data_IF_377925480843
#
_entry.id   IF_377925480843
#
_cell.length_a   1.000
_cell.length_b   1.000
_cell.length_c   1.000
_cell.angle_alpha   90.00
_cell.angle_beta   90.00
_cell.angle_gamma   90.00
#
_symmetry.space_group_name_H-M   'P 1'
#
loop_
_entity.id
_entity.type
_entity.pdbx_description
1 polymer ?
#
# COMPACT_ATOMS: atom_id res chain seq x y z
N UNK A 1 -59.23 38.61 27.52
CA UNK A 1 -59.64 37.10 27.33
C UNK A 1 -58.83 36.78 26.10
N UNK A 2 -58.15 36.09 26.33
CA UNK A 2 -58.39 34.49 25.29
C UNK A 2 -58.34 34.58 24.19
N UNK A 3 -57.33 33.87 23.04
CA UNK A 3 -56.28 32.75 23.03
C UNK A 3 -55.43 32.47 21.84
N UNK A 4 -55.08 31.73 22.32
CA UNK A 4 -53.88 31.03 20.93
C UNK A 4 -52.81 31.44 20.45
N UNK A 5 -52.00 30.83 20.17
CA UNK A 5 -51.00 29.60 19.26
C UNK A 5 -49.63 29.25 19.51
N UNK A 6 -49.48 28.24 20.10
CA UNK A 6 -48.38 27.73 19.82
C UNK A 6 -46.59 27.89 18.82
N UNK A 7 -45.81 27.52 19.55
CA UNK A 7 -44.32 27.65 19.12
C UNK A 7 -44.18 27.10 18.11
N UNK A 8 -42.82 27.19 16.72
CA UNK A 8 -41.98 26.05 16.85
C UNK A 8 -40.90 26.58 15.69
N UNK A 9 -39.92 26.58 16.18
CA UNK A 9 -38.31 27.08 15.62
C UNK A 9 -38.07 26.30 14.35
N UNK A 10 -37.26 27.68 13.74
CA UNK A 10 -35.73 26.87 12.60
C UNK A 10 -36.06 26.77 11.67
N UNK A 11 -35.75 28.02 10.65
CA UNK A 11 -35.05 28.11 9.77
C UNK A 11 -34.01 27.39 9.70
N UNK A 12 -33.53 27.20 8.09
CA UNK A 12 -33.46 27.27 6.60
C UNK A 12 -32.30 26.76 6.03
N UNK A 13 -32.42 25.96 4.78
CA UNK A 13 -31.73 25.79 3.73
C UNK A 13 -32.35 25.10 3.00
N UNK A 14 -32.54 25.67 1.61
CA UNK A 14 -32.87 25.50 0.44
C UNK A 14 -31.27 25.10 -0.87
N UNK A 15 -32.00 24.24 -1.60
CA UNK A 15 -31.36 24.12 -3.29
C UNK A 15 -31.27 22.63 -2.79
N UNK A 16 -32.12 22.01 -3.87
CA UNK A 16 -33.03 21.78 -5.06
C UNK A 16 -31.20 20.96 -5.93
N UNK A 17 -31.50 19.54 -6.24
CA UNK A 17 -30.91 18.45 -6.77
C UNK A 17 -31.68 17.52 -7.42
N UNK A 18 -32.00 17.57 -8.99
CA UNK A 18 -33.24 16.72 -9.67
C UNK A 18 -32.87 15.05 -9.54
N UNK A 19 -34.35 14.87 -9.50
CA UNK A 19 -34.84 13.33 -10.17
C UNK A 19 -34.23 12.34 -11.09
N UNK A 20 -33.66 11.45 -10.78
CA UNK A 20 -34.09 10.68 -11.23
C UNK A 20 -34.11 9.07 -10.50
N UNK A 21 -35.28 8.50 -9.98
CA UNK A 21 -35.67 7.14 -9.59
C UNK A 21 -36.10 6.71 -10.80
N UNK A 22 -35.48 5.49 -11.22
CA UNK A 22 -35.79 4.43 -11.99
C UNK A 22 -35.47 3.05 -11.84
N UNK A 23 -36.52 2.25 -11.16
CA UNK A 23 -36.40 0.92 -11.07
C UNK A 23 -36.42 -0.28 -11.65
N UNK A 24 -35.79 -0.91 -11.51
CA UNK A 24 -35.96 -2.38 -11.92
C UNK A 24 -34.42 -3.46 -12.88
N UNK A 25 -34.34 -3.84 -12.18
CA UNK A 25 -33.48 -5.39 -12.38
C UNK A 25 -34.13 -6.18 -13.60
N UNK A 26 -32.42 -6.26 -14.29
CA UNK A 26 -32.34 -7.49 -15.12
C UNK A 26 -31.18 -7.51 -15.67
N UNK A 27 -30.44 -8.59 -15.99
CA UNK A 27 -29.54 -8.94 -16.57
C UNK A 27 -27.92 -8.10 -16.07
N UNK A 28 -27.59 -9.64 -15.32
CA UNK A 28 -26.68 -10.57 -15.39
C UNK A 28 -25.79 -10.86 -16.67
N UNK A 29 -24.89 -9.77 -17.43
CA UNK A 29 -24.13 -10.42 -17.77
C UNK A 29 -22.70 -9.69 -16.72
N UNK A 30 -22.40 -10.33 -15.59
CA UNK A 30 -20.90 -10.32 -15.47
C UNK A 30 -20.12 -10.59 -16.35
N UNK A 31 -19.33 -9.52 -16.81
CA UNK A 31 -18.38 -9.46 -17.91
C UNK A 31 -17.33 -9.44 -17.29
N UNK A 32 -16.84 -10.89 -17.07
CA UNK A 32 -15.46 -11.05 -16.77
C UNK A 32 -14.27 -10.58 -17.05
N UNK A 33 -14.46 -9.67 -18.26
CA UNK A 33 -13.21 -8.88 -19.06
C UNK A 33 -13.05 -7.37 -18.31
N UNK A 34 -14.27 -6.88 -17.21
CA UNK A 34 -14.29 -5.45 -16.65
C UNK A 34 -13.81 -5.35 -14.96
N UNK A 35 -13.74 -6.75 -14.69
CA UNK A 35 -13.95 -7.16 -13.47
C UNK A 35 -12.13 -7.79 -13.14
N UNK A 36 -11.63 -8.24 -14.56
CA UNK A 36 -10.51 -8.85 -14.96
C UNK A 36 -9.51 -7.12 -14.91
N UNK A 37 -10.08 -6.70 -15.74
CA UNK A 37 -9.64 -5.28 -16.07
C UNK A 37 -9.04 -4.36 -14.76
N UNK A 38 -10.21 -4.06 -14.14
CA UNK A 38 -10.50 -3.63 -12.72
C UNK A 38 -9.39 -4.13 -12.04
N UNK A 39 -9.18 -5.55 -11.32
CA UNK A 39 -8.08 -6.37 -10.95
C UNK A 39 -6.65 -5.93 -11.63
N UNK A 40 -6.57 -6.21 -12.61
CA UNK A 40 -5.27 -5.42 -13.11
C UNK A 40 -4.81 -4.62 -12.98
N UNK A 41 -5.60 -3.33 -13.21
CA UNK A 41 -5.32 -2.20 -12.42
C UNK A 41 -4.92 -1.66 -11.29
N UNK A 42 -5.84 -2.51 -10.43
CA UNK A 42 -5.59 -2.62 -8.76
C UNK A 42 -4.12 -2.84 -8.48
N UNK A 43 -3.89 -4.02 -9.14
CA UNK A 43 -2.65 -5.32 -9.04
C UNK A 43 -1.41 -4.17 -9.54
N UNK A 44 -1.83 -3.21 -10.63
CA UNK A 44 -0.62 -2.80 -10.79
C UNK A 44 -0.39 -1.01 -9.95
N UNK A 45 -1.60 -0.80 -9.74
CA UNK A 45 -1.40 -0.14 -8.59
C UNK A 45 -0.77 -0.41 -7.24
N UNK A 46 -0.99 -0.81 -6.61
CA UNK A 46 -0.24 -1.59 -5.54
C UNK A 46 1.24 -2.07 -5.98
N UNK A 47 1.32 -2.65 -7.32
CA UNK A 47 3.02 -2.94 -7.32
C UNK A 47 3.88 -1.46 -7.78
N UNK A 48 3.36 -0.04 -8.24
CA UNK A 48 4.17 0.91 -8.26
C UNK A 48 4.21 1.45 -6.70
N UNK A 49 2.87 1.58 -5.55
CA UNK A 49 2.86 1.86 -4.67
C UNK A 49 4.23 1.20 -4.14
N UNK A 50 4.01 -0.35 -3.77
CA UNK A 50 5.36 -0.95 -3.31
C UNK A 50 6.87 -0.29 -3.98
N UNK A 51 6.70 -0.14 -5.12
CA UNK A 51 8.21 0.45 -5.53
C UNK A 51 8.72 1.65 -5.50
N UNK A 52 7.55 2.41 -4.70
CA UNK A 52 7.87 3.41 -5.12
C UNK A 52 8.02 3.62 -3.53
N UNK A 53 7.93 3.06 -2.49
CA UNK A 53 8.20 2.51 -0.93
C UNK A 53 9.43 2.27 -0.81
N UNK A 54 10.22 1.19 -1.86
CA UNK A 54 11.29 0.79 -1.63
C UNK A 54 12.46 1.94 -2.12
N UNK A 55 11.69 2.52 -3.07
CA UNK A 55 12.80 3.54 -3.48
C UNK A 55 12.98 4.62 -2.30
N UNK A 56 12.25 4.87 -1.83
CA UNK A 56 12.23 5.93 -0.77
C UNK A 56 13.16 5.36 0.36
N UNK A 57 12.54 4.15 0.87
CA UNK A 57 13.55 3.40 1.87
C UNK A 57 14.90 3.45 1.41
N UNK A 58 15.40 3.08 0.19
CA UNK A 58 16.73 2.46 -0.62
C UNK A 58 17.72 4.36 -0.27
N UNK A 59 16.55 5.65 -0.53
CA UNK A 59 16.83 7.05 -0.53
C UNK A 59 17.21 7.23 0.52
N UNK A 60 16.72 6.95 1.42
CA UNK A 60 16.67 6.96 3.04
C UNK A 60 18.18 6.26 4.29
N UNK A 61 17.91 5.46 3.62
CA UNK A 61 19.40 4.58 4.41
C UNK A 61 20.48 5.12 3.55
N UNK A 62 20.63 5.57 2.70
CA UNK A 62 21.48 5.84 1.75
C UNK A 62 22.12 7.28 2.14
N UNK A 63 21.13 8.01 2.29
CA UNK A 63 21.25 9.41 3.18
C UNK A 63 21.90 9.48 4.83
N UNK A 64 21.13 8.42 5.60
CA UNK A 64 21.09 8.72 6.45
C UNK A 64 22.62 7.37 7.35
N UNK A 65 22.43 6.09 6.68
CA UNK A 65 23.31 5.14 7.31
C UNK A 65 24.51 4.81 6.52
N UNK A 66 25.95 4.96 7.24
CA UNK A 66 26.81 4.46 6.94
C UNK A 66 27.00 3.33 6.18
N UNK A 67 27.64 2.81 5.16
CA UNK A 67 28.05 1.28 4.90
C UNK A 67 28.46 0.67 5.78
N UNK A 68 29.27 0.82 6.87
CA UNK A 68 29.42 0.14 7.98
C UNK A 68 28.32 -0.55 8.99
N UNK A 69 27.68 0.30 9.24
CA UNK A 69 26.13 0.11 10.16
C UNK A 69 25.26 -0.81 9.22
N UNK A 70 25.35 -1.09 8.04
CA UNK A 70 24.23 -1.50 7.18
C UNK A 70 24.96 -3.05 7.23
N UNK A 71 26.21 -3.44 7.44
CA UNK A 71 26.81 -4.62 7.29
C UNK A 71 26.41 -5.46 8.39
N UNK A 72 26.65 -4.49 9.65
CA UNK A 72 26.34 -4.94 10.84
C UNK A 72 24.96 -5.32 11.48
N UNK A 73 24.19 -4.31 10.88
CA UNK A 73 22.44 -4.80 10.91
C UNK A 73 22.32 -6.28 9.68
N UNK A 74 22.82 -6.18 8.63
CA UNK A 74 22.91 -7.53 7.86
C UNK A 74 23.58 -8.65 9.16
N UNK A 75 24.27 -8.57 9.38
CA UNK A 75 24.68 -9.86 10.08
C UNK A 75 24.44 -9.73 11.30
N UNK A 76 23.35 -9.05 12.36
CA UNK A 76 22.54 -9.40 13.15
C UNK A 76 21.60 -9.71 12.83
N UNK A 77 20.95 -9.55 11.63
CA UNK A 77 19.83 -10.77 11.27
C UNK A 77 19.82 -11.73 10.77
N UNK A 78 21.65 -12.19 10.76
CA UNK A 78 21.72 -13.85 10.40
C UNK A 78 21.77 -13.70 9.20
N UNK A 79 21.87 -12.48 7.83
CA UNK A 79 21.99 -12.33 6.51
C UNK A 79 23.45 -12.41 6.04
N UNK A 80 23.36 -12.94 4.92
CA UNK A 80 24.60 -12.53 4.32
C UNK A 80 24.80 -11.02 3.64
N UNK A 81 26.24 -10.67 4.49
CA UNK A 81 26.64 -9.14 4.10
C UNK A 81 27.40 -9.29 2.09
N UNK A 82 26.65 -8.77 1.23
CA UNK A 82 26.65 -8.60 -0.09
C UNK A 82 27.97 -7.33 -0.22
N UNK A 83 28.85 -7.65 -0.46
CA UNK A 83 30.16 -6.73 -1.68
C UNK A 83 29.44 -5.79 -2.25
N UNK A 84 29.88 -4.56 -2.44
CA UNK A 84 29.00 -3.21 -3.05
C UNK A 84 27.98 -2.59 -2.26
N UNK A 85 27.96 -1.55 -1.89
CA UNK A 85 26.80 -0.55 -1.34
C UNK A 85 25.80 -0.33 -1.61
N UNK A 86 25.52 0.11 -2.87
CA UNK A 86 23.90 -0.33 -3.45
C UNK A 86 23.82 -1.88 -3.08
N UNK A 87 24.26 -2.54 -3.39
CA UNK A 87 23.85 -4.07 -2.93
C UNK A 87 23.22 -4.27 -1.43
N UNK A 88 23.87 -3.60 -0.46
CA UNK A 88 23.96 -3.62 0.64
C UNK A 88 22.86 -2.88 0.78
N UNK A 89 22.62 -1.52 0.78
CA UNK A 89 21.17 -1.16 0.66
C UNK A 89 20.08 -1.80 0.37
N UNK A 90 20.21 -2.61 -0.87
CA UNK A 90 19.28 -2.94 -1.16
C UNK A 90 18.24 -4.44 -0.73
N UNK A 91 19.46 -5.09 -0.11
CA UNK A 91 19.23 -6.08 1.08
C UNK A 91 18.87 -5.41 2.49
N UNK A 92 18.79 -4.47 3.03
CA UNK A 92 18.46 -4.40 3.85
C UNK A 92 17.06 -3.43 3.97
N UNK A 93 17.05 -2.70 2.79
CA UNK A 93 15.97 -2.78 2.23
C UNK A 93 14.74 -3.43 2.11
N UNK A 94 15.16 -4.37 1.46
CA UNK A 94 14.15 -5.52 1.19
C UNK A 94 14.08 -6.25 2.73
N UNK A 95 15.38 -6.50 3.37
CA UNK A 95 14.97 -7.08 4.77
C UNK A 95 13.94 -6.60 5.81
N UNK A 96 14.01 -4.61 5.46
CA UNK A 96 13.33 -4.00 6.31
C UNK A 96 11.50 -4.17 5.62
N UNK A 97 11.40 -4.27 4.54
CA UNK A 97 10.11 -3.68 3.98
C UNK A 97 9.36 -5.26 4.17
N UNK A 98 10.19 -6.42 4.01
CA UNK A 98 9.40 -7.96 4.10
C UNK A 98 9.99 -8.89 5.16
N UNK A 99 11.07 -8.50 5.75
CA UNK A 99 11.67 -9.21 7.08
C UNK A 99 12.70 -10.08 6.29
N UNK A 100 13.67 -10.72 7.95
CA UNK A 100 14.74 -11.11 7.35
C UNK A 100 14.45 -12.50 6.86
N UNK A 101 14.94 -12.81 5.92
CA UNK A 101 14.91 -14.33 5.29
C UNK A 101 15.48 -15.70 6.13
N UNK A 102 14.55 -16.88 5.65
CA UNK A 102 15.31 -17.94 6.90
C UNK A 102 16.59 -18.13 6.11
N UNK A 103 17.63 -19.07 6.16
CA UNK A 103 18.05 -19.76 5.13
C UNK A 103 17.35 -20.91 4.32
N UNK A 104 17.94 -21.51 3.52
CA UNK A 104 17.03 -21.97 2.70
C UNK A 104 17.25 -24.05 3.22
N UNK A 105 15.75 -24.64 3.27
CA UNK A 105 15.80 -25.44 3.65
C UNK A 105 16.84 -26.91 3.34
N UNK A 106 17.19 -26.39 2.00
CA UNK A 106 17.83 -27.67 1.91
C UNK A 106 19.27 -27.42 1.57
N UNK A 107 19.75 -26.27 1.15
CA UNK A 107 21.41 -26.35 1.06
C UNK A 107 21.60 -25.53 2.45
N UNK A 108 21.41 -24.29 3.29
CA UNK A 108 21.45 -23.90 4.39
C UNK A 108 21.98 -22.54 3.59
N UNK A 109 21.88 -21.91 2.53
CA UNK A 109 22.25 -20.91 1.74
C UNK A 109 21.67 -19.20 1.87
N UNK A 110 21.91 -18.63 1.56
CA UNK A 110 21.09 -17.34 1.60
C UNK A 110 20.32 -17.10 0.01
N UNK A 111 19.45 -16.58 0.43
CA UNK A 111 17.95 -16.32 -0.42
C UNK A 111 18.59 -14.64 -0.92
N UNK A 112 18.45 -14.72 -2.09
CA UNK A 112 18.95 -13.19 -2.77
C UNK A 112 17.61 -12.77 -3.69
N UNK A 113 16.86 -11.64 -3.67
CA UNK A 113 15.80 -11.16 -5.08
C UNK A 113 16.97 -10.57 -6.09
N UNK A 114 16.37 -11.09 -7.05
CA UNK A 114 16.70 -10.63 -8.18
C UNK A 114 16.08 -10.76 -9.49
#
# INVERSE_FOLDING_TARGET
EKFGTTVQSKRNRKGTELSSESTKAKQAKTDDETVENFDEQEQTRRRKEHSEFLWALKDNLRKEIPAGVLKELLEFNVQKSVSGESNLIEAVADCMAFGALEPCPECGGFLVFK
#
